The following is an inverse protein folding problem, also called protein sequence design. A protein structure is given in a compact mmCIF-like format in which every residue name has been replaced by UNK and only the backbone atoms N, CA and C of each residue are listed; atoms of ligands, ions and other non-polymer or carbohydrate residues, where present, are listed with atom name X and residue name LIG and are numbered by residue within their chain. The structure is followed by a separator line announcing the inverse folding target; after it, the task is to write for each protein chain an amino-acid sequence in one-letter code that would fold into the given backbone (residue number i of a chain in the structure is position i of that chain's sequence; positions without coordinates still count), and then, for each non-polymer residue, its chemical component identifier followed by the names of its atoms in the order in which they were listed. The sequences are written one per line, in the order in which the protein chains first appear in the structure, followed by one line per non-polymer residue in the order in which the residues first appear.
data_IF_134525279803
#
_entry.id   IF_134525279803
#
_cell.length_a   1.000
_cell.length_b   1.000
_cell.length_c   1.000
_cell.angle_alpha   90.00
_cell.angle_beta   90.00
_cell.angle_gamma   90.00
#
_symmetry.space_group_name_H-M   'P 1'
#
loop_
_entity.id
_entity.type
_entity.pdbx_description
1 polymer ?
#
# COMPACT_ATOMS: atom_id res chain seq x y z
N UNK A 1 -7.45 29.26 12.57
CA UNK A 1 -8.56 28.64 13.25
C UNK A 1 -9.03 27.73 12.42
N UNK A 2 -8.81 26.45 12.30
CA UNK A 2 -9.51 25.47 11.19
C UNK A 2 -10.59 24.76 11.99
N UNK A 3 -11.68 25.40 10.57
CA UNK A 3 -13.08 25.28 10.66
C UNK A 3 -13.91 24.00 11.96
N UNK A 4 -14.30 23.45 12.67
CA UNK A 4 -14.70 22.61 13.40
C UNK A 4 -15.74 22.02 12.90
N UNK A 5 -16.58 22.79 11.53
CA UNK A 5 -17.69 22.40 10.87
C UNK A 5 -17.54 21.50 9.65
N UNK A 6 -16.45 21.59 9.60
CA UNK A 6 -16.01 20.47 8.15
C UNK A 6 -15.56 18.92 8.96
N UNK A 7 -15.56 18.96 10.55
CA UNK A 7 -15.42 17.97 10.82
C UNK A 7 -16.43 16.76 11.15
N UNK A 8 -17.83 17.35 10.93
CA UNK A 8 -19.00 16.59 11.03
C UNK A 8 -19.56 15.41 9.93
N UNK A 9 -19.27 15.34 8.89
CA UNK A 9 -19.75 14.94 7.79
C UNK A 9 -18.59 13.43 7.43
N UNK A 10 -17.67 13.09 8.48
CA UNK A 10 -17.02 11.81 8.02
C UNK A 10 -17.47 10.97 9.32
N UNK A 11 -18.78 10.79 9.78
CA UNK A 11 -18.47 9.96 11.47
C UNK A 11 -18.51 8.54 11.15
N UNK A 12 -18.97 7.83 10.15
CA UNK A 12 -18.84 6.61 9.21
C UNK A 12 -18.13 6.25 7.63
N UNK A 13 -18.01 7.05 7.19
CA UNK A 13 -17.37 6.81 5.98
C UNK A 13 -15.62 7.06 6.23
N UNK A 14 -14.79 5.65 5.36
CA UNK A 14 -13.16 5.92 5.27
C UNK A 14 -12.64 6.76 4.18
N UNK A 15 -12.33 7.18 4.07
CA UNK A 15 -11.57 8.53 3.41
C UNK A 15 -10.72 7.79 2.58
N UNK A 16 -11.21 7.64 1.06
CA UNK A 16 -11.07 6.59 0.18
C UNK A 16 -8.97 7.29 -0.30
N UNK A 17 -8.54 8.63 -0.26
CA UNK A 17 -7.56 8.88 -0.51
C UNK A 17 -6.47 8.69 0.63
N UNK A 18 -6.82 8.72 1.94
CA UNK A 18 -6.12 8.61 2.96
C UNK A 18 -5.52 7.11 2.84
N UNK A 19 -6.93 6.34 2.70
CA UNK A 19 -6.69 4.74 2.62
C UNK A 19 -5.87 4.20 1.65
N UNK A 20 -6.26 4.81 0.47
CA UNK A 20 -5.10 4.32 -0.70
C UNK A 20 -3.60 5.02 -0.88
N UNK A 21 -3.04 6.02 -0.23
CA UNK A 21 -1.87 6.92 0.18
C UNK A 21 -1.47 6.00 1.63
N UNK A 22 -2.15 5.85 2.39
CA UNK A 22 -1.85 4.49 3.41
C UNK A 22 -1.23 3.40 3.01
N UNK A 23 -2.02 2.39 1.81
CA UNK A 23 -1.72 1.44 1.51
C UNK A 23 -0.30 1.10 0.42
N UNK A 24 -0.29 2.28 -0.57
CA UNK A 24 1.17 2.57 -1.13
C UNK A 24 1.96 2.91 -0.10
N UNK A 25 2.04 3.60 0.73
CA UNK A 25 3.16 3.91 2.05
C UNK A 25 3.88 2.59 2.31
N UNK A 26 2.32 1.59 2.93
CA UNK A 26 2.67 0.22 3.64
C UNK A 26 3.04 -0.98 2.64
N UNK A 27 2.57 -0.96 1.21
CA UNK A 27 3.41 -1.70 0.45
C UNK A 27 4.72 -1.55 -0.33
N UNK A 28 5.03 -0.29 -0.38
CA UNK A 28 6.03 0.43 -0.53
C UNK A 28 7.32 0.17 0.42
N UNK A 29 6.88 0.17 1.16
CA UNK A 29 7.78 0.10 2.96
C UNK A 29 8.03 -1.49 2.47
N UNK A 30 7.12 -2.30 2.91
CA UNK A 30 7.39 -3.69 2.90
C UNK A 30 8.59 -3.84 1.93
N UNK A 31 7.79 -3.23 0.33
CA UNK A 31 9.21 -3.91 -0.87
C UNK A 31 10.45 -3.14 -0.81
N UNK A 32 10.60 -2.11 -0.02
CA UNK A 32 12.31 -1.69 -0.03
C UNK A 32 12.81 -2.39 1.09
N UNK A 33 11.85 -2.89 2.64
CA UNK A 33 12.84 -4.06 3.38
C UNK A 33 12.94 -5.36 3.06
N UNK A 34 11.91 -5.87 2.28
CA UNK A 34 12.40 -7.07 1.18
C UNK A 34 13.83 -7.13 0.52
N UNK A 35 13.66 -6.23 -0.48
CA UNK A 35 14.79 -5.87 -1.27
C UNK A 35 16.22 -5.60 -0.13
N UNK A 36 16.07 -4.51 0.28
CA UNK A 36 17.34 -4.52 1.78
C UNK A 36 17.83 -6.14 1.81
N UNK A 37 16.39 -7.08 3.01
CA UNK A 37 16.70 -8.24 3.45
C UNK A 37 17.59 -9.14 1.68
N UNK A 38 16.51 -9.23 0.94
CA UNK A 38 17.51 -9.96 -0.64
C UNK A 38 19.34 -9.45 -0.50
N UNK A 39 19.01 -8.29 -0.79
CA UNK A 39 20.60 -7.77 -0.84
C UNK A 39 21.50 -8.44 0.05
N UNK A 40 21.28 -8.27 1.60
CA UNK A 40 21.85 -9.18 2.57
C UNK A 40 22.03 -10.48 2.71
N UNK A 41 21.13 -11.46 1.37
CA UNK A 41 21.09 -12.72 1.24
C UNK A 41 20.26 -13.46 2.01
N UNK A 42 19.24 -12.39 2.44
CA UNK A 42 17.61 -13.25 3.45
C UNK A 42 17.07 -13.74 2.01
N UNK A 43 17.10 -15.17 1.60
CA UNK A 43 16.45 -15.40 0.35
C UNK A 43 15.15 -15.74 0.32
N UNK A 44 14.84 -16.44 1.66
CA UNK A 44 13.62 -17.27 1.18
C UNK A 44 12.27 -16.41 1.50
N UNK A 45 11.91 -15.65 2.14
CA UNK A 45 10.43 -14.83 2.13
C UNK A 45 11.07 -13.50 1.34
N UNK A 46 11.72 -13.24 1.43
CA UNK A 46 11.97 -11.97 0.09
C UNK A 46 11.67 -11.89 -1.11
N UNK A 47 12.73 -12.98 -1.47
CA UNK A 47 12.74 -13.08 -2.99
C UNK A 47 11.44 -13.32 -3.68
N UNK A 48 10.71 -14.16 -2.57
CA UNK A 48 9.13 -14.24 -3.28
C UNK A 48 8.43 -12.91 -3.05
N UNK A 49 8.47 -12.08 -2.08
CA UNK A 49 7.24 -11.06 -2.60
C UNK A 49 7.71 -10.12 -3.43
N UNK A 50 9.16 -10.17 -3.63
CA UNK A 50 9.68 -8.79 -4.88
C UNK A 50 9.67 -9.56 -6.11
N UNK A 51 9.15 -10.55 -6.43
CA UNK A 51 8.90 -11.00 -7.58
C UNK A 51 7.33 -11.20 -7.98
N UNK A 52 6.63 -10.40 -7.07
CA UNK A 52 5.18 -10.08 -7.12
C UNK A 52 4.94 -8.72 -7.91
N UNK A 53 6.12 -8.22 -7.75
CA UNK A 53 6.12 -6.65 -8.26
C UNK A 53 7.50 -6.49 -9.40
N UNK A 54 7.97 -7.31 -9.83
CA UNK A 54 9.31 -7.03 -10.70
C UNK A 54 9.93 -8.34 -11.19
N UNK A 55 10.64 -8.70 -12.11
CA UNK A 55 10.97 -9.61 -13.20
C UNK A 55 12.45 -9.54 -12.72
N UNK A 56 13.02 -8.57 -12.68
CA UNK A 56 14.34 -8.40 -12.42
C UNK A 56 14.67 -9.01 -11.63
N UNK A 57 16.42 -8.96 -11.50
CA UNK A 57 17.21 -10.11 -10.47
C UNK A 57 17.18 -9.26 -8.80
N UNK A 58 16.58 -10.17 -8.43
CA UNK A 58 16.68 -9.44 -6.38
C UNK A 58 17.62 -9.23 -5.82
N UNK A 59 17.46 -7.70 -5.39
CA UNK A 59 18.93 -7.47 -5.24
C UNK A 59 19.03 -5.98 -5.92
N UNK A 60 18.97 -5.94 -7.03
CA UNK A 60 19.40 -5.44 -8.01
C UNK A 60 18.71 -4.14 -8.28
N UNK A 61 19.44 -2.79 -8.62
CA UNK A 61 18.66 -1.11 -8.48
C UNK A 61 17.45 -1.27 -9.85
N UNK A 62 17.65 -1.98 -10.74
CA UNK A 62 16.80 -2.41 -11.59
C UNK A 62 15.12 -2.73 -11.06
N UNK A 63 15.48 -4.01 -9.93
CA UNK A 63 14.15 -4.37 -9.16
C UNK A 63 14.00 -3.18 -8.31
N UNK A 64 14.82 -2.71 -7.56
CA UNK A 64 14.18 -1.42 -6.67
C UNK A 64 13.08 -0.45 -7.56
N UNK A 65 13.83 0.21 -8.47
CA UNK A 65 12.94 0.83 -9.46
C UNK A 65 11.32 0.56 -9.80
N UNK A 66 11.47 -0.31 -10.74
CA UNK A 66 10.52 -1.26 -11.28
C UNK A 66 9.27 -1.62 -10.20
N UNK A 67 10.04 -2.26 -9.36
CA UNK A 67 9.25 -2.74 -8.39
C UNK A 67 8.78 -2.08 -7.47
N UNK A 68 9.12 -0.92 -6.71
CA UNK A 68 8.66 0.04 -6.21
C UNK A 68 7.76 1.00 -6.70
N UNK A 69 8.08 1.13 -7.66
CA UNK A 69 6.53 1.80 -8.73
C UNK A 69 5.20 0.98 -8.73
N UNK A 70 5.72 -0.39 -8.91
CA UNK A 70 4.48 -1.20 -9.35
C UNK A 70 3.78 -1.33 -7.38
N UNK A 71 4.59 -1.49 -6.42
CA UNK A 71 4.08 -1.54 -4.85
C UNK A 71 3.20 -0.44 -5.18
N UNK A 72 4.08 0.54 -4.79
CA UNK A 72 2.95 2.02 -4.74
C UNK A 72 1.86 2.07 -5.57
N UNK A 73 1.87 1.78 -6.39
CA UNK A 73 0.43 1.44 -7.57
C UNK A 73 -0.75 0.21 -7.20
N UNK A 74 -0.31 -0.93 -6.97
CA UNK A 74 -1.39 -1.87 -5.90
C UNK A 74 -1.46 -1.40 -4.51
N UNK A 75 -0.44 -0.56 -3.74
CA UNK A 75 -0.64 -0.59 -2.78
C UNK A 75 -1.52 0.80 -2.12
N UNK A 76 -1.66 1.40 -3.53
CA UNK A 76 -2.78 2.54 -3.50
C UNK A 76 -4.27 1.82 -3.83
N UNK A 77 -3.68 0.94 -4.97
CA UNK A 77 -5.46 0.93 -5.75
C UNK A 77 -5.96 -0.57 -4.61
N UNK A 78 -5.36 -1.45 -3.54
CA UNK A 78 -5.45 -2.09 -2.47
C UNK A 78 -6.79 -1.23 -1.22
N UNK A 79 -5.57 -0.16 -0.87
CA UNK A 79 -5.79 0.83 -0.05
C UNK A 79 -7.12 1.89 -0.34
N UNK A 80 -7.68 2.29 -1.65
CA UNK A 80 -9.11 2.40 -1.84
C UNK A 80 -10.12 1.64 -2.03
N UNK A 81 -9.70 0.47 -2.82
CA UNK A 81 -10.45 -0.86 -2.49
C UNK A 81 -10.91 -1.13 -0.95
N UNK A 82 -10.20 -0.96 -0.63
CA UNK A 82 -10.49 -1.64 0.96
C UNK A 82 -11.64 -0.24 1.40
N UNK A 83 -11.22 0.95 1.51
CA UNK A 83 -12.15 2.02 1.90
C UNK A 83 -13.50 2.00 1.20
N UNK A 84 -13.77 1.90 -0.22
CA UNK A 84 -14.32 1.51 -1.06
C UNK A 84 -15.40 0.29 -0.38
N UNK A 85 -15.01 -0.54 -0.15
CA UNK A 85 -15.81 -1.93 0.44
C UNK A 85 -16.16 -1.70 1.58
N UNK A 86 -15.66 -0.94 2.76
CA UNK A 86 -15.96 -0.75 4.05
C UNK A 86 -17.37 0.54 3.52
N UNK A 87 -17.33 1.50 3.39
CA UNK A 87 -18.28 2.66 2.69
C UNK A 87 -19.42 1.84 2.14
N UNK A 88 -20.05 0.77 1.40
CA UNK A 88 -20.08 -0.24 0.98
C UNK A 88 -20.83 -0.57 1.77
N UNK A 89 -20.24 -1.59 2.52
CA UNK A 89 -21.04 -2.39 3.90
C UNK A 89 -21.13 -1.02 4.80
N UNK A 90 -21.17 -0.38 4.95
CA UNK A 90 -21.36 0.42 6.20
C UNK A 90 -22.86 0.42 6.05
N UNK A 91 -23.58 -0.08 5.20
CA UNK A 91 -24.84 0.16 5.57
C UNK A 91 -25.44 -1.25 6.53
N UNK A 92 -24.56 -2.18 6.99
CA UNK A 92 -24.51 -3.72 8.07
C UNK A 92 -24.41 -2.83 9.22
N UNK A 93 -24.44 -1.61 9.47
CA UNK A 93 -24.42 -0.99 10.68
C UNK A 93 -25.57 -0.47 11.26
N UNK A 94 -26.64 -0.96 10.83
CA UNK A 94 -28.39 -0.65 10.92
C UNK A 94 -28.70 -1.41 11.71
#
# INVERSE_FOLDING_TARGET
MANLADTHVIRGRLPVFRCAAAGAIALGALYVLCWIAASLGWANASHMYLSLFTLAPAGSTAALGAGLCWSLGFGALGGALVALAFNALAFLER
#
